data_IF_068185947398
#
_entry.id   IF_068185947398
#
_cell.length_a   1.000
_cell.length_b   1.000
_cell.length_c   1.000
_cell.angle_alpha   90.00
_cell.angle_beta   90.00
_cell.angle_gamma   90.00
#
_symmetry.space_group_name_H-M   'P 1'
#
loop_
_entity.id
_entity.type
_entity.pdbx_description
1 polymer ?
#
# COMPACT_ATOMS: atom_id res chain seq x y z
N UNK A 1 9.84 -7.71 -7.04
CA UNK A 1 10.37 -6.01 -6.72
C UNK A 1 9.91 -5.00 -7.98
N UNK A 2 9.36 -5.80 -8.78
CA UNK A 2 9.12 -4.89 -10.09
C UNK A 2 7.88 -3.50 -10.64
N UNK A 3 7.18 -3.92 -9.40
CA UNK A 3 5.90 -3.21 -9.79
C UNK A 3 5.56 -1.96 -9.42
N UNK A 4 6.63 -1.46 -8.73
CA UNK A 4 6.22 0.23 -8.35
C UNK A 4 7.12 1.12 -9.02
N UNK A 5 8.02 0.80 -9.92
CA UNK A 5 8.97 1.37 -10.65
C UNK A 5 8.13 1.43 -12.38
N UNK A 6 7.46 0.67 -12.75
CA UNK A 6 6.39 0.43 -13.23
C UNK A 6 5.37 1.68 -13.39
N UNK A 7 4.97 2.02 -12.29
CA UNK A 7 3.62 2.35 -11.83
C UNK A 7 4.02 3.72 -11.58
N UNK A 8 5.23 4.46 -11.17
CA UNK A 8 5.32 6.29 -11.41
C UNK A 8 5.57 6.49 -13.13
N UNK A 9 6.13 5.16 -13.66
CA UNK A 9 6.88 5.74 -15.22
C UNK A 9 5.20 5.68 -16.17
N UNK A 10 4.30 5.63 -15.51
CA UNK A 10 2.92 5.78 -15.71
C UNK A 10 2.22 6.88 -16.10
N UNK A 11 2.33 6.87 -14.50
CA UNK A 11 2.54 8.53 -13.82
C UNK A 11 2.97 9.84 -14.44
N UNK A 12 4.05 9.52 -15.10
CA UNK A 12 5.22 10.42 -15.32
C UNK A 12 4.56 11.42 -16.23
N UNK A 13 3.92 12.50 -15.44
CA UNK A 13 3.51 13.82 -16.34
C UNK A 13 5.33 14.94 -15.90
N UNK A 14 5.90 14.38 -16.00
CA UNK A 14 7.13 15.12 -15.21
C UNK A 14 6.87 15.46 -13.99
N UNK A 15 5.97 15.44 -13.27
CA UNK A 15 5.26 15.87 -11.64
C UNK A 15 5.90 14.89 -10.68
N UNK A 16 6.32 13.16 -11.09
CA UNK A 16 6.71 12.38 -10.23
C UNK A 16 8.38 11.94 -10.51
N UNK A 17 9.06 11.95 -9.61
CA UNK A 17 10.55 11.69 -9.33
C UNK A 17 10.29 10.28 -8.75
N UNK A 18 10.91 9.34 -9.11
CA UNK A 18 11.52 8.13 -7.92
C UNK A 18 13.19 8.30 -7.40
N UNK A 19 13.36 8.59 -6.38
CA UNK A 19 14.76 8.49 -5.45
C UNK A 19 14.49 6.86 -5.08
N UNK A 20 15.22 6.10 -5.34
CA UNK A 20 15.56 4.78 -5.10
C UNK A 20 16.62 4.20 -4.17
N UNK A 21 16.47 3.70 -2.83
CA UNK A 21 17.37 3.21 -2.17
C UNK A 21 17.53 1.81 -2.82
N UNK A 22 18.61 0.97 -2.41
CA UNK A 22 18.36 -0.54 -2.95
C UNK A 22 18.34 -1.34 -1.31
N UNK A 23 18.49 -2.85 -1.69
CA UNK A 23 18.08 -3.81 -0.65
C UNK A 23 19.99 -4.57 -0.76
N UNK A 24 20.35 -4.81 0.58
CA UNK A 24 21.28 -5.70 0.60
C UNK A 24 21.17 -6.77 1.01
N UNK A 25 21.25 -7.69 0.88
CA UNK A 25 21.21 -9.47 0.77
C UNK A 25 22.62 -9.66 1.00
N UNK A 26 22.84 -10.31 2.38
CA UNK A 26 23.85 -11.25 2.47
C UNK A 26 23.35 -12.41 3.61
N UNK A 27 24.54 -13.76 3.66
CA UNK A 27 23.90 -14.70 4.34
C UNK A 27 24.80 -14.49 5.81
N UNK A 28 24.05 -14.43 6.78
CA UNK A 28 24.65 -13.76 8.17
C UNK A 28 24.00 -15.17 9.21
N UNK A 29 25.14 -15.13 10.46
CA UNK A 29 24.62 -15.95 11.32
C UNK A 29 23.70 -14.98 12.65
N UNK A 30 22.62 -15.60 12.70
CA UNK A 30 22.17 -14.59 13.71
C UNK A 30 21.56 -15.73 14.45
N UNK A 31 21.37 -14.96 16.21
CA UNK A 31 21.08 -16.08 17.45
C UNK A 31 19.24 -16.32 17.48
N UNK A 32 19.21 -17.58 17.32
CA UNK A 32 17.77 -17.96 17.19
C UNK A 32 16.97 -17.45 18.78
N UNK A 33 15.95 -17.57 18.60
CA UNK A 33 15.05 -17.40 19.49
C UNK A 33 14.90 -18.07 20.26
N UNK A 34 15.08 -18.42 21.97
CA UNK A 34 14.98 -19.38 22.57
C UNK A 34 13.48 -19.55 23.16
N UNK A 35 13.00 -20.43 22.90
CA UNK A 35 11.23 -19.79 22.94
C UNK A 35 10.91 -20.80 24.47
N UNK A 36 11.67 -21.71 25.23
CA UNK A 36 12.00 -22.21 25.87
C UNK A 36 12.30 -21.08 27.09
N UNK A 37 13.44 -19.86 26.65
CA UNK A 37 14.22 -18.97 27.97
C UNK A 37 14.05 -17.70 27.03
N UNK A 38 13.03 -17.01 26.80
CA UNK A 38 13.04 -15.58 25.94
C UNK A 38 13.80 -14.70 26.56
N UNK A 39 13.95 -14.87 27.82
CA UNK A 39 15.27 -13.99 28.43
C UNK A 39 16.61 -14.16 27.96
N UNK A 40 16.95 -15.20 27.65
CA UNK A 40 18.33 -15.54 27.17
C UNK A 40 18.63 -14.28 26.56
N UNK A 41 19.92 -13.92 26.78
CA UNK A 41 20.56 -12.79 26.27
C UNK A 41 21.16 -13.98 25.17
N UNK A 42 21.06 -12.90 23.83
CA UNK A 42 21.45 -13.40 22.20
C UNK A 42 22.76 -13.91 22.26
N UNK A 43 23.54 -13.39 22.67
CA UNK A 43 24.64 -14.19 22.84
C UNK A 43 25.13 -15.70 23.37
N UNK A 44 24.13 -15.97 24.04
CA UNK A 44 24.42 -17.29 24.32
C UNK A 44 23.39 -18.33 23.84
N UNK A 45 22.24 -17.85 22.93
CA UNK A 45 21.22 -18.48 21.85
C UNK A 45 22.40 -19.27 20.84
N UNK A 46 22.00 -20.67 20.56
CA UNK A 46 22.08 -21.01 19.09
C UNK A 46 22.08 -19.82 17.90
N UNK A 47 23.40 -20.11 17.30
CA UNK A 47 23.23 -19.47 15.90
C UNK A 47 22.97 -19.96 14.28
N UNK A 48 21.70 -19.67 14.18
CA UNK A 48 21.95 -20.34 12.06
C UNK A 48 21.95 -19.38 11.21
N UNK A 49 21.81 -19.80 10.01
CA UNK A 49 22.31 -19.20 8.86
C UNK A 49 20.64 -18.55 8.59
N UNK A 50 21.20 -17.01 8.62
CA UNK A 50 19.42 -16.62 7.56
C UNK A 50 20.53 -15.53 6.59
N UNK A 51 19.11 -15.84 5.54
CA UNK A 51 19.23 -14.47 4.86
C UNK A 51 18.83 -12.90 5.36
N UNK A 52 19.51 -12.31 5.52
CA UNK A 52 19.26 -10.65 5.91
C UNK A 52 19.67 -10.13 4.59
N UNK A 53 18.02 -9.27 4.86
CA UNK A 53 17.92 -8.04 4.22
C UNK A 53 17.71 -7.17 4.93
N UNK A 54 18.52 -6.07 3.97
CA UNK A 54 18.44 -4.57 5.08
C UNK A 54 18.56 -4.04 3.71
N UNK A 55 17.35 -2.85 4.02
CA UNK A 55 16.87 -1.50 2.98
C UNK A 55 18.05 -0.59 3.20
N UNK A 56 18.76 -0.14 1.91
CA UNK A 56 20.03 0.76 2.34
C UNK A 56 19.62 2.52 1.46
N UNK A 57 19.99 3.27 1.88
CA UNK A 57 19.91 4.89 1.36
C UNK A 57 18.44 5.13 1.35
N UNK A 58 17.45 4.94 1.83
CA UNK A 58 16.16 5.52 1.29
C UNK A 58 16.09 6.71 1.92
N UNK A 59 16.25 7.09 3.35
CA UNK A 59 16.35 7.37 4.59
C UNK A 59 17.15 8.92 4.33
N UNK A 60 18.40 8.51 3.99
CA UNK A 60 19.81 9.29 3.80
C UNK A 60 19.01 10.11 2.44
N UNK A 61 18.92 9.66 1.37
CA UNK A 61 18.48 10.35 0.19
C UNK A 61 16.99 11.05 0.62
N UNK A 62 16.30 10.48 1.23
CA UNK A 62 14.75 11.30 1.42
C UNK A 62 15.65 12.39 2.67
N UNK A 63 15.91 12.68 3.25
CA UNK A 63 17.11 13.65 4.12
C UNK A 63 17.39 14.62 2.87
N UNK A 64 18.55 14.03 2.12
CA UNK A 64 19.08 15.28 1.52
C UNK A 64 18.25 15.89 0.48
N UNK A 65 17.60 14.89 -0.12
CA UNK A 65 16.68 15.67 -1.13
C UNK A 65 15.36 17.30 -0.74
N UNK A 66 14.76 16.23 0.55
CA UNK A 66 14.39 17.66 1.53
C UNK A 66 14.64 18.96 1.74
N UNK A 67 15.87 17.98 2.08
CA UNK A 67 17.12 19.76 2.89
C UNK A 67 17.44 20.68 1.75
N UNK A 68 18.05 20.32 0.66
CA UNK A 68 18.24 20.59 -1.15
C UNK A 68 17.26 21.19 -1.16
N UNK A 69 15.80 20.75 -1.64
CA UNK A 69 14.98 20.94 -2.14
C UNK A 69 14.12 22.33 -1.28
N UNK A 70 14.56 22.45 -0.09
CA UNK A 70 13.88 23.34 0.77
C UNK A 70 15.02 24.69 1.29
N UNK A 71 16.44 24.41 0.77
CA UNK A 71 17.41 25.56 0.56
C UNK A 71 17.31 25.96 -0.67
N UNK A 72 17.17 25.58 -1.94
CA UNK A 72 17.15 26.06 -3.27
C UNK A 72 15.83 27.04 -3.33
N UNK A 73 15.02 26.92 -2.61
CA UNK A 73 13.93 27.41 -2.57
C UNK A 73 13.04 27.44 -3.55
N UNK A 74 13.36 26.01 -4.59
CA UNK A 74 12.24 25.70 -5.85
C UNK A 74 11.20 25.14 -5.13
N UNK A 75 10.60 25.49 -4.00
CA UNK A 75 9.02 24.27 -3.07
C UNK A 75 9.04 25.80 -2.31
N UNK A 76 7.17 25.88 -2.63
CA UNK A 76 6.91 26.28 -1.72
C UNK A 76 6.46 25.78 -0.17
N UNK A 77 6.92 24.33 -0.17
CA UNK A 77 6.37 23.18 1.11
C UNK A 77 7.39 22.16 0.93
N UNK A 78 7.40 21.59 1.89
CA UNK A 78 8.19 19.98 1.82
C UNK A 78 7.04 19.39 3.42
N UNK A 79 6.82 18.38 2.32
CA UNK A 79 5.70 17.70 3.16
C UNK A 79 6.56 15.93 3.48
N UNK A 80 6.96 15.72 4.46
CA UNK A 80 7.63 13.87 4.76
C UNK A 80 6.25 13.24 5.39
N UNK A 81 5.94 12.55 4.47
CA UNK A 81 4.93 11.47 4.97
C UNK A 81 5.48 10.69 6.02
N UNK A 82 5.95 10.29 6.79
CA UNK A 82 6.85 9.59 7.79
C UNK A 82 6.75 9.71 9.12
N UNK A 83 6.88 8.80 10.22
CA UNK A 83 7.25 8.75 11.91
C UNK A 83 8.71 8.16 11.89
N UNK A 84 9.97 8.12 11.29
CA UNK A 84 11.02 7.82 11.68
C UNK A 84 12.09 8.75 12.05
N UNK A 85 12.20 8.59 12.99
CA UNK A 85 13.60 9.36 14.08
C UNK A 85 14.18 9.93 13.14
N UNK A 86 15.05 9.28 12.54
CA UNK A 86 16.24 9.45 11.68
C UNK A 86 16.19 10.31 10.86
N UNK A 87 15.08 11.17 10.35
CA UNK A 87 14.64 12.75 9.80
C UNK A 87 14.84 13.13 10.53
N UNK A 88 15.25 13.05 12.06
CA UNK A 88 15.00 14.50 12.57
C UNK A 88 15.93 15.25 12.17
N UNK A 89 17.22 14.75 12.25
CA UNK A 89 18.49 16.26 11.84
C UNK A 89 18.48 16.84 10.86
N UNK A 90 17.73 15.91 9.59
CA UNK A 90 17.22 17.12 8.22
C UNK A 90 16.39 17.84 8.84
N UNK A 91 15.19 17.44 8.93
CA UNK A 91 13.74 18.62 9.73
C UNK A 91 14.61 20.10 10.59
N UNK A 92 15.10 19.20 11.37
CA UNK A 92 15.92 20.25 12.21
C UNK A 92 16.63 21.41 11.15
N UNK A 93 17.79 20.80 10.51
CA UNK A 93 18.30 21.83 9.34
C UNK A 93 17.92 22.37 8.53
N UNK A 94 16.64 22.32 8.05
CA UNK A 94 15.25 22.70 7.53
C UNK A 94 14.50 23.47 8.13
N UNK A 95 14.05 23.73 9.51
CA UNK A 95 13.67 24.45 10.37
C UNK A 95 14.51 25.18 10.85
N UNK A 96 15.78 25.20 10.65
CA UNK A 96 17.04 26.44 11.42
C UNK A 96 17.00 27.38 9.96
N UNK A 97 16.87 27.30 8.75
CA UNK A 97 17.20 27.51 7.36
C UNK A 97 15.82 28.14 6.59
N UNK A 98 14.24 27.37 6.82
CA UNK A 98 13.33 27.76 6.05
C UNK A 98 12.14 27.53 6.75
N UNK A 99 10.66 28.25 6.24
CA UNK A 99 9.96 28.11 7.06
C UNK A 99 8.65 27.11 6.37
N UNK A 100 9.15 26.15 5.72
CA UNK A 100 8.42 24.53 4.58
C UNK A 100 8.02 23.92 4.79
N UNK A 101 8.75 23.45 6.01
CA UNK A 101 8.78 21.92 6.23
C UNK A 101 7.17 21.65 6.91
N UNK A 102 6.66 20.37 6.98
CA UNK A 102 5.52 19.93 7.28
C UNK A 102 5.16 17.96 7.33
N UNK A 103 5.28 17.90 8.66
CA UNK A 103 4.78 16.18 8.82
C UNK A 103 3.82 15.94 8.76
N UNK A 104 3.54 14.59 7.96
CA UNK A 104 2.51 13.53 8.05
C UNK A 104 2.50 12.30 8.69
N UNK A 105 2.10 11.87 9.58
CA UNK A 105 2.43 10.72 10.35
C UNK A 105 1.63 9.64 9.46
N UNK A 106 2.17 8.53 8.93
CA UNK A 106 1.08 7.93 7.92
C UNK A 106 0.63 6.81 8.55
N UNK A 107 -0.51 7.18 9.56
CA UNK A 107 -1.59 6.01 10.39
C UNK A 107 -3.00 6.43 9.44
N UNK A 108 -3.65 5.64 10.18
CA UNK A 108 -4.91 5.74 10.10
C UNK A 108 -6.06 5.46 11.34
N UNK A 109 -4.95 4.38 12.42
CA UNK A 109 -5.64 4.24 13.48
C UNK A 109 -5.66 5.13 14.65
N UNK A 110 -4.67 6.14 14.86
CA UNK A 110 -3.81 6.72 15.86
C UNK A 110 -2.78 6.06 17.00
N UNK A 111 -3.04 5.03 16.69
CA UNK A 111 -2.18 4.04 17.44
C UNK A 111 -0.65 4.17 17.90
N UNK A 112 -0.09 5.06 16.83
CA UNK A 112 1.06 5.17 16.51
C UNK A 112 1.29 6.52 16.76
N UNK A 113 1.38 7.56 17.72
CA UNK A 113 1.63 9.15 18.15
C UNK A 113 2.48 9.39 16.80
N UNK A 114 3.00 10.93 16.04
CA UNK A 114 3.31 10.96 15.88
C UNK A 114 4.90 11.31 16.38
N UNK A 115 5.93 11.14 16.37
CA UNK A 115 7.08 11.56 17.71
C UNK A 115 7.13 12.99 17.96
N UNK A 116 7.01 13.14 18.85
CA UNK A 116 7.61 14.27 19.31
C UNK A 116 8.30 15.08 18.71
N UNK A 117 9.74 14.47 18.69
CA UNK A 117 10.82 15.33 18.10
C UNK A 117 10.43 16.04 16.82
N UNK A 118 10.02 14.85 15.90
CA UNK A 118 9.36 15.12 14.07
C UNK A 118 8.46 16.49 14.36
N UNK A 119 7.48 16.12 15.37
CA UNK A 119 6.22 17.26 15.21
C UNK A 119 6.94 18.91 15.56
N UNK A 120 8.14 19.00 16.95
CA UNK A 120 8.59 20.10 17.31
C UNK A 120 9.18 21.01 16.39
N UNK A 121 9.89 20.14 15.13
CA UNK A 121 10.99 20.25 13.91
C UNK A 121 10.15 20.59 13.02
N UNK A 122 8.85 20.65 12.92
CA UNK A 122 7.68 20.74 11.89
C UNK A 122 6.68 22.13 12.06
N UNK A 123 6.68 23.15 10.67
CA UNK A 123 6.02 23.97 10.95
C UNK A 123 4.46 23.86 10.62
N UNK A 124 3.92 22.28 10.28
CA UNK A 124 2.58 21.85 11.00
C UNK A 124 2.62 20.63 11.02
N UNK A 125 1.68 19.64 11.39
CA UNK A 125 2.07 18.38 11.67
C UNK A 125 0.51 17.97 11.11
N UNK A 126 -0.04 16.14 10.81
CA UNK A 126 -1.10 15.95 10.80
C UNK A 126 -0.77 14.86 11.63
N UNK A 127 -1.40 14.15 12.03
CA UNK A 127 -1.40 13.28 13.24
C UNK A 127 -1.92 11.96 12.44
N UNK A 128 -2.67 11.66 11.27
CA UNK A 128 -3.07 10.80 10.70
C UNK A 128 -3.43 10.95 9.45
N UNK A 129 -3.75 10.45 8.62
CA UNK A 129 -4.39 10.22 7.23
C UNK A 129 -5.57 9.64 7.43
N UNK A 130 -7.10 10.17 7.34
CA UNK A 130 -8.29 9.97 7.75
C UNK A 130 -8.30 8.41 6.47
N UNK A 131 -9.66 7.45 6.99
CA UNK A 131 -9.74 7.02 5.84
C UNK A 131 -10.39 7.03 4.53
N UNK A 132 -11.35 7.90 4.89
CA UNK A 132 -11.83 9.29 4.18
C UNK A 132 -10.79 9.44 2.63
N UNK A 133 -9.85 10.45 3.22
CA UNK A 133 -8.76 10.97 2.57
C UNK A 133 -7.89 9.58 1.93
N UNK A 134 -7.60 8.53 3.01
CA UNK A 134 -7.16 6.80 1.74
C UNK A 134 -8.15 6.84 0.78
N UNK A 135 -8.92 6.45 0.91
CA UNK A 135 -9.81 5.78 -0.14
C UNK A 135 -9.94 6.94 -1.43
N UNK A 136 -10.12 8.33 -0.91
CA UNK A 136 -10.59 8.83 -2.02
C UNK A 136 -8.87 9.41 -2.86
N UNK A 137 -7.77 8.87 -2.31
CA UNK A 137 -6.57 9.05 -2.67
C UNK A 137 -6.51 7.36 -3.57
N UNK A 138 -6.53 6.72 -3.79
CA UNK A 138 -6.53 5.64 -4.24
C UNK A 138 -6.17 5.39 -5.79
N UNK A 139 -5.31 4.96 -6.23
CA UNK A 139 -5.09 4.69 -7.73
C UNK A 139 -5.67 4.00 -8.69
N UNK A 140 -6.48 4.10 -9.68
CA UNK A 140 -7.40 3.45 -10.24
C UNK A 140 -7.01 1.84 -10.26
N UNK A 141 -7.62 0.68 -10.54
CA UNK A 141 -7.32 -0.76 -10.69
C UNK A 141 -6.44 -0.81 -11.96
N UNK A 142 -6.71 -0.16 -13.13
CA UNK A 142 -5.79 0.02 -13.97
C UNK A 142 -5.04 1.30 -14.23
N UNK A 143 -3.47 0.88 -14.17
CA UNK A 143 -3.02 2.10 -14.43
C UNK A 143 -2.23 2.07 -15.67
N UNK A 144 -2.18 2.64 -16.75
CA UNK A 144 -1.42 2.38 -18.17
C UNK A 144 0.30 2.87 -17.95
N UNK A 145 1.00 1.63 -18.52
CA UNK A 145 1.75 2.12 -18.57
C UNK A 145 2.83 2.47 -20.04
N UNK A 146 4.14 2.93 -20.42
CA UNK A 146 4.29 2.96 -21.64
C UNK A 146 4.93 1.74 -22.33
N UNK A 147 4.73 0.56 -21.34
CA UNK A 147 4.19 -0.79 -22.23
C UNK A 147 3.32 -1.76 -21.29
N UNK A 148 2.05 -1.55 -21.95
CA UNK A 148 1.38 -2.48 -20.91
C UNK A 148 0.25 -2.22 -19.52
N UNK A 149 0.17 -2.40 -18.65
CA UNK A 149 -0.83 -2.24 -17.99
C UNK A 149 -0.34 -2.69 -16.57
N UNK A 150 -0.30 -2.07 -15.05
CA UNK A 150 -0.33 -1.94 -14.02
C UNK A 150 -1.49 -2.66 -13.74
N UNK A 151 -1.88 -3.67 -12.83
CA UNK A 151 -3.10 -4.01 -12.32
C UNK A 151 -2.96 -3.67 -10.58
N UNK A 152 -3.98 -3.19 -9.86
CA UNK A 152 -4.17 -3.26 -8.68
C UNK A 152 -4.16 -4.71 -8.11
N UNK A 153 -3.04 -4.73 -7.23
CA UNK A 153 -3.38 -6.87 -6.36
C UNK A 153 -4.77 -6.61 -5.58
N UNK A 154 -5.12 -7.69 -5.74
CA UNK A 154 -6.35 -8.52 -4.88
C UNK A 154 -6.42 -8.21 -3.39
N UNK A 155 -4.98 -8.21 -2.92
CA UNK A 155 -4.27 -8.33 -1.54
C UNK A 155 -4.63 -6.73 -1.49
N UNK A 156 -4.48 -5.59 -1.98
CA UNK A 156 -4.91 -4.23 -1.57
C UNK A 156 -6.45 -3.53 -1.70
N UNK A 157 -7.38 -4.68 -1.51
CA UNK A 157 -8.27 -4.29 -1.72
C UNK A 157 -8.98 -4.58 0.29
N UNK A 158 -10.20 -3.77 0.97
CA UNK A 158 -10.18 -3.83 2.34
C UNK A 158 -10.40 -5.35 2.87
N UNK A 159 -11.35 -6.11 1.92
CA UNK A 159 -11.30 -7.88 2.57
C UNK A 159 -11.11 -8.08 1.38
N UNK A 160 -9.85 -8.59 1.09
CA UNK A 160 -9.08 -9.68 0.22
C UNK A 160 -9.72 -10.95 -0.08
N UNK A 161 -10.20 -11.47 1.57
CA UNK A 161 -11.00 -12.97 1.70
C UNK A 161 -12.28 -13.06 0.77
N UNK A 162 -12.93 -11.82 0.83
CA UNK A 162 -14.04 -12.08 0.10
C UNK A 162 -13.63 -11.84 -1.17
N UNK A 163 -13.25 -11.08 -1.56
CA UNK A 163 -12.99 -10.39 -3.11
C UNK A 163 -12.60 -11.73 -4.06
N UNK A 164 -11.96 -12.52 -3.35
CA UNK A 164 -10.72 -13.46 -4.17
C UNK A 164 -12.05 -14.98 -4.82
N UNK A 165 -12.62 -15.36 -3.92
CA UNK A 165 -14.49 -15.66 -4.21
C UNK A 165 -15.05 -15.40 -5.20
N UNK A 166 -15.16 -13.85 -4.95
CA UNK A 166 -16.39 -13.33 -5.88
C UNK A 166 -15.81 -13.19 -7.37
N UNK A 167 -14.47 -12.81 -7.53
CA UNK A 167 -13.79 -12.69 -8.40
C UNK A 167 -13.50 -13.79 -9.20
N UNK A 168 -13.48 -15.36 -8.98
CA UNK A 168 -13.11 -16.21 -8.96
C UNK A 168 -14.64 -17.02 -9.82
N UNK A 169 -15.38 -16.79 -9.34
CA UNK A 169 -16.78 -17.33 -9.63
C UNK A 169 -17.34 -15.74 -10.60
N UNK A 170 -16.97 -14.48 -10.37
CA UNK A 170 -17.44 -13.71 -11.79
C UNK A 170 -16.39 -13.86 -12.72
N UNK A 171 -15.50 -14.55 -12.50
CA UNK A 171 -14.82 -14.64 -13.99
C UNK A 171 -15.31 -16.15 -14.61
N UNK A 172 -15.53 -16.75 -14.01
CA UNK A 172 -16.37 -18.44 -14.52
C UNK A 172 -17.70 -17.99 -15.15
N UNK A 173 -18.48 -16.82 -15.01
CA UNK A 173 -19.85 -15.96 -15.51
C UNK A 173 -19.03 -15.65 -16.48
N UNK A 174 -18.36 -14.50 -16.75
CA UNK A 174 -17.86 -13.83 -17.57
C UNK A 174 -16.73 -13.97 -18.72
N UNK A 175 -16.23 -15.33 -18.16
CA UNK A 175 -14.95 -15.48 -19.03
C UNK A 175 -13.74 -14.99 -19.15
N UNK A 176 -13.80 -13.79 -18.69
CA UNK A 176 -11.70 -13.14 -18.22
C UNK A 176 -12.27 -12.35 -16.93
N UNK A 177 -10.85 -12.45 -16.29
CA UNK A 177 -11.01 -11.56 -14.94
C UNK A 177 -11.13 -10.14 -15.06
N UNK A 178 -10.89 -9.90 -16.46
CA UNK A 178 -11.08 -8.35 -16.89
C UNK A 178 -12.31 -8.28 -16.87
N UNK A 179 -13.38 -8.88 -17.50
CA UNK A 179 -15.07 -8.87 -18.15
C UNK A 179 -15.33 -8.63 -16.19
N UNK A 180 -15.15 -9.88 -15.39
CA UNK A 180 -15.91 -9.95 -14.05
C UNK A 180 -15.29 -8.43 -13.12
N UNK A 181 -14.37 -8.13 -13.27
CA UNK A 181 -13.94 -7.05 -12.73
C UNK A 181 -15.05 -6.04 -12.97
N UNK A 182 -15.16 -5.68 -14.27
CA UNK A 182 -15.98 -4.48 -15.10
C UNK A 182 -17.12 -4.69 -14.21
N UNK A 183 -17.14 -6.14 -14.71
CA UNK A 183 -18.85 -6.28 -13.53
C UNK A 183 -19.10 -5.74 -12.44
N UNK A 184 -17.93 -6.67 -11.55
CA UNK A 184 -18.04 -6.09 -10.20
C UNK A 184 -17.86 -4.81 -9.80
N UNK A 185 -17.43 -3.19 -10.89
CA UNK A 185 -17.33 -2.01 -10.87
C UNK A 185 -18.33 -1.35 -11.63
N UNK A 186 -19.70 -2.30 -11.67
CA UNK A 186 -20.91 -1.31 -12.20
C UNK A 186 -21.86 -2.02 -11.45
N UNK A 187 -22.57 -0.46 -11.60
CA UNK A 187 -24.00 -0.62 -10.65
C UNK A 187 -25.04 -2.05 -11.22
N UNK A 188 -25.60 -2.81 -10.32
CA UNK A 188 -26.11 -3.83 -10.59
C UNK A 188 -27.60 -4.13 -10.55
N UNK A 189 -28.55 -3.72 -11.19
CA UNK A 189 -30.51 -3.66 -11.35
C UNK A 189 -30.73 -5.00 -9.74
N UNK A 190 -29.87 -6.32 -10.30
CA UNK A 190 -30.63 -7.13 -9.64
C UNK A 190 -29.99 -7.38 -8.09
N UNK A 191 -28.89 -6.44 -7.86
CA UNK A 191 -28.54 -6.22 -6.34
C UNK A 191 -28.90 -4.41 -5.94
N UNK A 192 -30.17 -4.25 -6.30
CA UNK A 192 -30.99 -2.80 -5.90
C UNK A 192 -30.28 -1.59 -6.64
N UNK A 193 -29.29 -1.95 -7.48
CA UNK A 193 -28.33 -0.50 -7.79
C UNK A 193 -27.28 -0.23 -7.27
N UNK A 194 -26.96 -1.30 -6.36
CA UNK A 194 -25.51 -1.49 -5.87
C UNK A 194 -24.34 -1.70 -6.65
N UNK A 195 -22.94 -1.47 -6.39
CA UNK A 195 -21.69 -1.93 -6.66
C UNK A 195 -21.60 -3.17 -6.61
N UNK A 196 -21.52 -4.14 -7.06
CA UNK A 196 -21.33 -5.63 -6.53
C UNK A 196 -19.28 -5.49 -5.66
N UNK A 197 -18.80 -4.34 -6.04
CA UNK A 197 -17.78 -4.10 -5.23
C UNK A 197 -17.48 -3.53 -3.73
N UNK A 198 -18.64 -2.59 -4.09
CA UNK A 198 -18.99 -2.14 -2.75
C UNK A 198 -19.55 -2.95 -1.26
N UNK A 199 -20.17 -3.76 -2.19
CA UNK A 199 -21.13 -5.11 -1.46
C UNK A 199 -20.19 -5.83 -0.58
N UNK A 200 -19.00 -5.85 -1.05
CA UNK A 200 -17.68 -6.72 -1.05
C UNK A 200 -16.84 -6.68 0.52
N UNK A 201 -17.46 -5.21 1.18
CA UNK A 201 -16.78 -4.54 2.25
C UNK A 201 -17.31 -5.21 3.33
N UNK A 202 -18.65 -6.45 3.51
CA UNK A 202 -19.50 -6.86 4.36
C UNK A 202 -19.56 -8.28 3.86
N UNK A 203 -19.81 -9.13 4.85
CA UNK A 203 -19.99 -10.56 5.04
C UNK A 203 -21.15 -10.64 4.30
N UNK A 204 -22.46 -9.78 4.86
CA UNK A 204 -23.97 -10.05 4.21
C UNK A 204 -23.61 -9.59 2.70
N UNK A 205 -23.52 -8.35 2.18
CA UNK A 205 -23.28 -7.65 1.43
C UNK A 205 -22.40 -9.08 0.19
N UNK A 206 -21.01 -9.59 0.83
CA UNK A 206 -20.54 -11.04 -0.17
C UNK A 206 -21.28 -11.56 0.06
N UNK A 207 -21.91 -12.10 0.59
CA UNK A 207 -23.35 -13.57 0.15
C UNK A 207 -24.11 -12.96 -0.34
N UNK A 208 -24.66 -12.03 -1.34
CA UNK A 208 -25.82 -11.41 -1.69
C UNK A 208 -25.10 -11.74 -3.22
N UNK A 209 -23.74 -10.81 -3.01
CA UNK A 209 -23.14 -10.97 -4.44
C UNK A 209 -22.88 -12.06 -4.73
N UNK A 210 -22.18 -13.71 -3.83
CA UNK A 210 -21.90 -14.47 -4.14
C UNK A 210 -23.34 -15.71 -4.58
N UNK A 211 -24.72 -15.43 -3.74
CA UNK A 211 -25.44 -16.32 -4.67
C UNK A 211 -26.33 -15.41 -5.65
N UNK A 212 -25.88 -14.53 -5.84
CA UNK A 212 -26.47 -13.91 -7.43
C UNK A 212 -25.49 -14.63 -8.39
N UNK A 213 -24.46 -14.66 -8.44
CA UNK A 213 -23.38 -15.47 -8.99
C UNK A 213 -23.75 -16.82 -9.10
N UNK A 214 -24.34 -17.32 -8.02
CA UNK A 214 -24.53 -18.97 -8.14
C UNK A 214 -25.59 -19.43 -8.98
N UNK A 215 -26.72 -18.32 -8.51
CA UNK A 215 -28.24 -18.84 -9.24
C UNK A 215 -27.91 -18.57 -10.50
N UNK A 216 -26.97 -17.72 -10.74
CA UNK A 216 -26.93 -17.26 -12.66
C UNK A 216 -26.44 -18.43 -12.84
N UNK A 217 -25.05 -18.91 -12.83
CA UNK A 217 -24.85 -20.10 -13.30
C UNK A 217 -25.52 -21.32 -13.66
N UNK A 218 -26.65 -21.67 -11.81
CA UNK A 218 -27.34 -22.54 -12.43
C UNK A 218 -28.76 -22.50 -13.36
N UNK A 219 -28.46 -21.41 -13.87
CA UNK A 219 -29.89 -21.14 -15.21
C UNK A 219 -29.06 -20.94 -16.14
N UNK A 220 -28.01 -20.81 -15.95
CA UNK A 220 -27.29 -20.54 -17.15
C UNK A 220 -25.69 -21.97 -17.36
N UNK A 221 -26.44 -23.03 -17.23
CA UNK A 221 -25.57 -24.46 -17.21
C UNK A 221 -24.53 -24.72 -18.45
N UNK A 222 -22.88 -24.79 -18.64
CA UNK A 222 -22.15 -24.60 -19.41
C UNK A 222 -22.70 -26.08 -20.50
N UNK A 223 -23.18 -25.93 -21.90
CA UNK A 223 -22.88 -26.94 -22.88
C UNK A 223 -21.83 -28.57 -22.19
N UNK A 224 -21.29 -28.27 -21.39
CA UNK A 224 -20.33 -29.76 -20.71
C UNK A 224 -20.33 -30.54 -19.51
N UNK A 225 -21.03 -29.66 -18.73
CA UNK A 225 -21.97 -30.49 -17.26
C UNK A 225 -22.78 -31.19 -17.40
N UNK A 226 -23.70 -31.85 -18.29
CA UNK A 226 -24.38 -32.77 -18.73
C UNK A 226 -23.70 -33.58 -18.82
N UNK A 227 -22.98 -34.85 -18.41
CA UNK A 227 -22.66 -36.27 -18.75
C UNK A 227 -22.57 -37.06 -17.12
#
# INVERSE_FOLDING_TARGET
>A
MEPLSGLALALNTGRLQIIKGYFSVSQVRAPKVDHANPGKWPRHCERVDIWKFEEKQSDVQLALHAYHDALTGDVDQVVIASNDTDLAPALQMIRDNTNVVGLVNPTCDHRRPPNTSLVQLSHWTREHISEQELASAQLPRVVPRKRGVSLKPTSWYARPDLLTPALTLATKVRGSKGAAFKWLSTPNEHLGGAVPLDLLESDEGAAAVIAYMEDWIAKHPKSGDME
#
